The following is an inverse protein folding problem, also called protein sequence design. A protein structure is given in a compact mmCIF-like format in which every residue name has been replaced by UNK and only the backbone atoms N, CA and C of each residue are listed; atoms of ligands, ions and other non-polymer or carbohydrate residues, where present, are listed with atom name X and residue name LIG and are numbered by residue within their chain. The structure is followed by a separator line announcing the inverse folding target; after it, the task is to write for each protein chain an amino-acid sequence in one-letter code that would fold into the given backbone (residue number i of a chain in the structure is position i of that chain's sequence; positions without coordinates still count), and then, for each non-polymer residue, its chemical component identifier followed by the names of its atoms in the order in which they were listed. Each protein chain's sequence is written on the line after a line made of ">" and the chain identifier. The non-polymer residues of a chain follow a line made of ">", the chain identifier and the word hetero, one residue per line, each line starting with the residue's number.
data_IF_902651746891
#
_entry.id   IF_902651746891
#
_cell.length_a   1.000
_cell.length_b   1.000
_cell.length_c   1.000
_cell.angle_alpha   90.00
_cell.angle_beta   90.00
_cell.angle_gamma   90.00
#
_symmetry.space_group_name_H-M   'P 1'
#
loop_
_entity.id
_entity.type
_entity.pdbx_description
1 polymer ?
#
# COMPACT_ATOMS: atom_id res chain seq x y z
N UNK A 1 -3.71 10.04 11.12
CA UNK A 1 -3.65 9.48 9.83
C UNK A 1 -3.29 7.90 9.49
N UNK A 2 -2.06 8.01 9.74
CA UNK A 2 -1.60 6.77 9.67
C UNK A 2 -2.08 5.10 10.05
N UNK A 3 -2.29 5.58 11.41
CA UNK A 3 -2.86 4.58 12.45
C UNK A 3 -4.03 4.34 12.16
N UNK A 4 -5.26 5.09 11.53
CA UNK A 4 -6.25 4.71 10.93
C UNK A 4 -5.96 3.27 9.46
N UNK A 5 -5.56 3.99 8.48
CA UNK A 5 -4.71 3.20 7.57
C UNK A 5 -4.86 1.84 7.92
N UNK A 6 -3.53 1.79 9.07
CA UNK A 6 -2.95 0.77 9.41
C UNK A 6 -4.33 -0.23 9.85
N UNK A 7 -5.11 0.17 10.93
CA UNK A 7 -6.58 -0.39 11.64
C UNK A 7 -7.28 -0.98 10.38
N UNK A 8 -7.36 0.02 9.38
CA UNK A 8 -8.40 -0.66 8.53
C UNK A 8 -7.72 -2.08 7.79
N UNK A 9 -6.67 -1.44 7.48
CA UNK A 9 -5.57 -2.87 6.63
C UNK A 9 -5.54 -3.74 7.32
N UNK A 10 -5.51 -3.81 8.38
CA UNK A 10 -4.70 -5.10 9.15
C UNK A 10 -6.31 -5.80 9.35
N UNK A 11 -6.93 -5.30 9.94
CA UNK A 11 -8.67 -5.98 10.22
C UNK A 11 -8.79 -6.61 8.69
N UNK A 12 -8.98 -5.74 7.57
CA UNK A 12 -9.41 -6.55 6.14
C UNK A 12 -8.47 -7.69 5.69
N UNK A 13 -6.81 -7.77 5.86
CA UNK A 13 -6.74 -8.68 5.73
C UNK A 13 -6.45 -9.58 6.74
N UNK A 14 -6.59 -9.82 7.87
CA UNK A 14 -7.25 -10.58 8.89
C UNK A 14 -8.68 -11.39 8.35
N UNK A 15 -9.43 -10.58 8.03
CA UNK A 15 -10.82 -10.92 7.47
C UNK A 15 -10.89 -11.77 6.35
N UNK A 16 -10.05 -11.64 5.39
CA UNK A 16 -9.89 -12.17 4.17
C UNK A 16 -8.38 -12.76 3.76
N UNK A 17 -7.90 -13.35 5.09
CA UNK A 17 -6.59 -14.16 5.10
C UNK A 17 -5.78 -13.49 4.06
N UNK A 18 -5.14 -12.18 3.91
CA UNK A 18 -4.49 -11.87 2.97
C UNK A 18 -2.91 -11.57 3.70
N UNK A 19 -2.08 -12.03 3.08
CA UNK A 19 -0.52 -11.58 3.68
C UNK A 19 0.40 -10.69 3.39
N UNK A 20 -0.28 -9.98 1.86
CA UNK A 20 0.12 -9.43 0.98
C UNK A 20 -0.93 -7.93 0.62
N UNK A 21 -0.15 -6.56 0.63
CA UNK A 21 -0.54 -5.64 0.62
C UNK A 21 -0.13 -4.39 0.06
N UNK A 22 -0.33 -4.09 -1.38
CA UNK A 22 0.04 -2.87 -2.24
C UNK A 22 -0.81 -1.79 -1.79
N UNK A 23 0.07 -0.53 -1.21
CA UNK A 23 -0.08 1.05 -0.20
C UNK A 23 -0.24 1.81 -1.54
N UNK A 24 -0.74 1.89 -2.13
CA UNK A 24 -0.37 3.27 -3.85
C UNK A 24 -1.39 4.74 -3.18
N UNK A 25 -1.49 5.19 -4.26
CA UNK A 25 -2.07 6.78 -3.85
C UNK A 25 -1.09 7.89 -3.62
N UNK A 26 -1.63 8.79 -3.83
CA UNK A 26 -0.72 10.11 -3.65
C UNK A 26 -0.28 10.38 -1.57
N UNK A 27 -1.01 9.79 -0.77
CA UNK A 27 -0.61 9.67 0.51
C UNK A 27 0.24 8.35 1.17
N UNK A 28 0.25 7.81 -0.35
CA UNK A 28 1.22 6.63 0.34
C UNK A 28 2.48 7.24 0.09
N UNK A 29 2.83 8.05 -0.89
CA UNK A 29 4.17 8.45 -1.25
C UNK A 29 5.26 9.25 0.14
N UNK A 30 4.65 9.27 1.35
CA UNK A 30 4.83 9.89 2.42
C UNK A 30 5.88 9.18 2.84
N UNK A 31 6.90 9.48 3.70
CA UNK A 31 7.97 8.39 4.13
C UNK A 31 7.48 7.73 5.39
N UNK A 32 7.25 8.59 6.26
CA UNK A 32 6.90 8.60 7.76
C UNK A 32 6.11 7.42 7.37
N UNK A 33 4.74 7.48 6.90
CA UNK A 33 3.64 6.86 6.58
C UNK A 33 4.09 5.23 6.37
N UNK A 34 5.07 4.93 5.20
CA UNK A 34 5.51 4.20 4.36
C UNK A 34 6.23 3.61 5.82
N UNK A 35 7.23 3.93 6.44
CA UNK A 35 8.23 3.11 7.22
C UNK A 35 6.62 2.56 8.59
N UNK A 36 6.20 3.51 9.12
CA UNK A 36 4.86 2.97 9.69
C UNK A 36 4.05 1.76 9.29
N UNK A 37 3.47 1.99 8.74
CA UNK A 37 2.73 0.72 8.12
C UNK A 37 3.91 -0.74 7.31
N UNK A 38 5.34 -0.74 7.09
CA UNK A 38 5.40 -1.43 6.68
C UNK A 38 5.97 -1.94 8.03
N UNK A 39 6.93 -1.16 8.93
CA UNK A 39 6.87 -1.80 10.49
C UNK A 39 5.88 -2.51 11.15
N UNK A 40 4.70 -2.05 11.15
CA UNK A 40 3.40 -2.53 12.20
C UNK A 40 2.93 -3.62 11.63
N UNK A 41 2.77 -3.68 9.78
CA UNK A 41 1.96 -4.79 9.09
C UNK A 41 3.03 -5.61 9.03
N UNK A 42 4.29 -5.88 8.86
CA UNK A 42 5.61 -6.59 8.89
C UNK A 42 5.27 -7.42 10.28
N UNK A 43 4.86 -7.37 11.67
CA UNK A 43 5.02 -7.41 12.81
C UNK A 43 4.00 -8.83 12.81
N UNK A 44 2.80 -8.34 11.99
CA UNK A 44 1.23 -9.55 11.44
C UNK A 44 2.07 -10.30 10.84
N UNK A 45 2.93 -10.65 10.24
CA UNK A 45 3.70 -11.44 9.03
C UNK A 45 2.93 -10.65 7.48
N UNK A 46 2.20 -9.64 7.51
CA UNK A 46 2.14 -8.86 6.31
C UNK A 46 2.93 -8.29 5.39
N UNK A 47 3.21 -8.28 4.05
CA UNK A 47 4.49 -8.09 3.38
C UNK A 47 3.54 -6.34 2.76
N UNK A 48 4.01 -5.73 3.43
CA UNK A 48 3.73 -4.17 2.61
C UNK A 48 4.31 -3.76 1.70
N UNK A 49 3.78 -3.83 0.08
CA UNK A 49 4.37 -2.97 -1.15
C UNK A 49 3.97 -1.43 -0.88
N UNK A 50 5.30 -0.64 -1.84
CA UNK A 50 4.79 0.71 -2.37
C UNK A 50 5.41 0.97 -3.39
N UNK A 51 4.41 1.10 -4.19
CA UNK A 51 5.73 1.78 -5.59
C UNK A 51 6.50 3.12 -5.13
N UNK A 52 7.31 3.18 -6.11
CA UNK A 52 8.52 4.17 -6.63
C UNK A 52 7.21 5.43 -6.46
N UNK A 53 7.70 6.52 -5.41
CA UNK A 53 7.04 7.79 -4.91
C UNK A 53 6.73 7.95 -6.23
N UNK A 54 7.06 8.23 -7.22
CA UNK A 54 6.40 9.64 -8.42
C UNK A 54 5.36 8.40 -9.34
N UNK A 55 5.44 7.43 -8.63
CA UNK A 55 4.38 6.02 -9.29
C UNK A 55 3.20 5.54 -8.19
N UNK A 56 2.97 7.03 -7.31
CA UNK A 56 2.24 6.40 -6.17
C UNK A 56 1.03 7.59 -6.87
N UNK A 57 1.66 8.67 -7.12
CA UNK A 57 0.66 9.99 -7.38
C UNK A 57 -0.39 9.43 -8.44
N UNK A 58 -1.49 10.75 -9.03
CA UNK A 58 -1.81 9.96 -9.93
C UNK A 58 -1.34 10.63 -11.53
N UNK A 59 -0.98 9.24 -12.03
CA UNK A 59 -0.11 9.79 -13.25
C UNK A 59 -0.50 8.24 -14.77
N UNK A 60 -0.22 8.81 -15.87
CA UNK A 60 -0.78 8.40 -16.99
C UNK A 60 0.12 6.63 -17.06
N UNK A 61 0.87 6.39 -16.35
CA UNK A 61 1.71 4.79 -16.40
C UNK A 61 0.45 3.62 -15.59
N UNK A 62 0.06 4.04 -14.86
CA UNK A 62 -1.01 3.11 -14.20
C UNK A 62 -1.76 2.78 -15.13
N UNK A 63 -2.86 3.57 -15.67
CA UNK A 63 -3.51 3.20 -16.79
C UNK A 63 -2.89 2.94 -18.41
N UNK A 64 -1.66 3.48 -18.38
CA UNK A 64 -1.18 2.65 -19.83
C UNK A 64 -0.77 1.46 -19.92
N UNK A 65 0.09 1.00 -18.25
CA UNK A 65 0.31 0.09 -18.35
C UNK A 65 -0.97 -1.29 -18.17
N UNK A 66 -2.19 -0.51 -17.48
CA UNK A 66 -3.59 -1.34 -17.68
C UNK A 66 -4.13 -1.94 -19.18
N UNK A 67 -3.74 -0.87 -19.65
CA UNK A 67 -4.06 -0.80 -21.32
C UNK A 67 -3.23 -1.78 -22.34
N UNK A 68 -2.15 -2.05 -21.73
CA UNK A 68 -0.86 -3.02 -22.07
C UNK A 68 -1.23 -4.24 -21.49
N UNK A 69 -1.35 -4.40 -20.86
CA UNK A 69 -1.62 -5.55 -19.77
C UNK A 69 -3.05 -6.59 -20.72
N UNK A 70 -2.73 -7.07 -21.29
CA UNK A 70 -3.62 -8.20 -22.10
C UNK A 70 -3.09 -9.34 -22.35
#
# INVERSE_FOLDING_TARGET
>A
MAYFIYKITINSCLKYKIDTVLLTGGVSSNKIMREYLKTKLGKENIIAFFPKRGLCTDNGIGIAYIGKEK
#
